data_IF_938094956975
#
_entry.id   IF_938094956975
#
_cell.length_a   1.000
_cell.length_b   1.000
_cell.length_c   1.000
_cell.angle_alpha   90.00
_cell.angle_beta   90.00
_cell.angle_gamma   90.00
#
_symmetry.space_group_name_H-M   'P 1'
#
loop_
_entity.id
_entity.type
_entity.pdbx_description
1 polymer ?
#
# COMPACT_ATOMS: atom_id res chain seq x y z
N UNK A 1 -33.88 3.34 10.10
CA UNK A 1 -32.85 2.95 8.92
C UNK A 1 -31.88 2.38 9.43
N UNK A 2 -31.25 1.70 10.60
CA UNK A 2 -29.97 0.96 10.92
C UNK A 2 -29.88 -0.27 9.40
N UNK A 3 -28.65 -0.02 8.85
CA UNK A 3 -27.71 -0.95 8.69
C UNK A 3 -27.13 -0.38 7.35
N UNK A 4 -26.35 0.79 7.36
CA UNK A 4 -24.92 0.86 6.52
C UNK A 4 -23.77 0.42 7.12
N UNK A 5 -23.82 -1.01 6.97
CA UNK A 5 -23.00 -1.95 7.00
C UNK A 5 -21.31 -1.69 6.12
N UNK A 6 -21.01 -1.21 6.99
CA UNK A 6 -19.46 -0.39 6.17
C UNK A 6 -18.83 -1.53 5.93
N UNK A 7 -19.06 -2.24 5.34
CA UNK A 7 -17.84 -3.89 4.88
C UNK A 7 -16.56 -2.91 3.97
N UNK A 8 -15.83 -1.96 4.74
CA UNK A 8 -15.19 -1.25 4.49
C UNK A 8 -13.64 -2.76 4.60
N UNK A 9 -12.80 -2.77 3.68
CA UNK A 9 -11.63 -3.08 3.58
C UNK A 9 -10.28 -1.97 3.44
N UNK A 10 -10.07 -1.55 4.89
CA UNK A 10 -8.96 -0.77 5.68
C UNK A 10 -7.59 -1.16 5.09
N UNK A 11 -6.91 -0.44 4.27
CA UNK A 11 -5.64 -0.51 4.33
C UNK A 11 -4.90 0.06 5.73
N UNK A 12 -4.42 -0.16 6.54
CA UNK A 12 -3.84 0.36 7.43
C UNK A 12 -2.06 0.26 7.58
N UNK A 13 -1.57 0.99 7.28
CA UNK A 13 -0.22 1.32 7.63
C UNK A 13 0.26 1.81 8.73
N UNK A 14 0.15 0.83 9.78
CA UNK A 14 0.65 1.67 11.31
C UNK A 14 2.37 1.59 11.28
N UNK A 15 2.71 2.31 12.08
CA UNK A 15 3.74 2.32 12.59
C UNK A 15 4.09 2.06 14.18
N UNK A 16 4.92 1.20 14.70
CA UNK A 16 4.62 0.63 16.04
C UNK A 16 5.73 1.45 16.49
N UNK A 17 5.57 2.52 17.17
CA UNK A 17 7.06 3.29 17.80
C UNK A 17 6.79 2.34 19.30
N UNK A 18 8.27 1.40 19.25
CA UNK A 18 8.40 1.09 20.80
C UNK A 18 9.26 1.41 21.62
N UNK A 19 8.59 2.09 22.05
CA UNK A 19 9.51 2.98 23.51
C UNK A 19 11.14 2.18 23.74
N UNK A 20 11.98 2.54 23.42
CA UNK A 20 13.65 2.35 23.22
C UNK A 20 14.19 1.72 22.65
N UNK A 21 13.60 1.70 21.37
CA UNK A 21 14.69 1.43 20.06
C UNK A 21 15.25 2.55 19.29
N UNK A 22 16.11 2.87 18.60
CA UNK A 22 16.90 3.77 17.70
C UNK A 22 15.63 4.09 16.63
N UNK A 23 14.60 5.45 16.14
CA UNK A 23 14.11 5.58 15.29
C UNK A 23 14.48 5.10 13.96
N UNK A 24 15.49 3.94 13.51
CA UNK A 24 15.76 3.26 12.37
C UNK A 24 15.12 1.93 12.19
N UNK A 25 14.22 1.40 13.63
CA UNK A 25 13.84 0.24 13.52
C UNK A 25 12.17 0.26 13.80
N UNK A 26 11.58 1.72 13.29
CA UNK A 26 10.05 1.44 13.38
C UNK A 26 9.91 -0.05 12.27
N UNK A 27 8.72 -0.74 13.14
CA UNK A 27 8.19 -1.52 12.09
C UNK A 27 6.76 -1.10 11.07
N UNK A 28 6.85 -0.90 10.10
CA UNK A 28 5.88 -0.62 9.41
C UNK A 28 4.75 -1.85 8.54
N UNK A 29 3.92 -2.03 9.39
CA UNK A 29 3.12 -3.62 9.26
C UNK A 29 2.11 -3.28 8.52
N UNK A 30 1.53 -3.66 7.03
CA UNK A 30 0.65 -3.80 6.42
C UNK A 30 -0.46 -4.59 6.75
N UNK A 31 -1.73 -3.48 7.44
CA UNK A 31 -2.84 -3.91 7.93
C UNK A 31 -4.12 -4.08 6.65
N UNK A 32 -4.18 -5.64 6.24
CA UNK A 32 -6.07 -5.40 5.69
C UNK A 32 -6.80 -5.86 6.57
N UNK A 33 -7.29 -4.54 7.33
CA UNK A 33 -8.40 -5.05 8.34
C UNK A 33 -9.97 -4.84 7.69
N UNK A 34 -10.62 -5.88 7.82
CA UNK A 34 -11.96 -5.99 7.53
C UNK A 34 -12.81 -5.56 8.87
N UNK A 35 -13.66 -4.58 8.08
CA UNK A 35 -14.41 -4.22 9.26
C UNK A 35 -15.57 -4.81 9.34
N UNK A 36 -15.58 -5.92 10.99
CA UNK A 36 -16.87 -6.20 11.35
C UNK A 36 -16.42 -7.45 12.45
N UNK A 37 -15.55 -7.80 12.22
CA UNK A 37 -14.57 -8.85 12.50
C UNK A 37 -13.19 -8.65 12.57
N UNK A 38 -12.19 -8.24 13.40
CA UNK A 38 -10.85 -7.92 13.11
C UNK A 38 -10.41 -9.36 13.04
N UNK A 39 -10.15 -9.18 11.96
CA UNK A 39 -9.42 -10.54 10.93
C UNK A 39 -8.05 -9.42 10.63
N UNK A 40 -7.55 -9.37 11.82
CA UNK A 40 -5.59 -8.25 11.37
C UNK A 40 -5.16 -9.78 10.82
N UNK A 41 -4.96 -9.67 9.09
CA UNK A 41 -4.24 -10.40 8.70
C UNK A 41 -2.92 -9.54 8.30
N UNK A 42 -1.85 -9.63 9.38
CA UNK A 42 -0.96 -9.00 8.91
C UNK A 42 0.25 -9.55 7.98
N UNK A 43 0.24 -8.66 6.86
CA UNK A 43 0.75 -9.06 5.62
C UNK A 43 2.18 -8.63 5.32
N UNK A 44 2.83 -8.21 6.13
CA UNK A 44 3.94 -7.96 5.89
C UNK A 44 4.39 -6.74 7.35
N UNK A 45 5.38 -8.05 7.91
CA UNK A 45 6.70 -6.68 8.90
C UNK A 45 7.59 -6.11 8.28
N UNK A 46 7.93 -4.91 8.73
CA UNK A 46 9.04 -3.81 8.53
C UNK A 46 9.52 -3.88 7.33
N UNK A 47 9.54 -4.55 6.44
CA UNK A 47 10.71 -4.69 5.69
C UNK A 47 9.83 -3.78 4.42
N UNK A 48 8.59 -4.34 3.92
CA UNK A 48 8.04 -4.03 2.67
C UNK A 48 7.99 -2.19 2.44
N UNK A 49 7.65 -1.37 3.43
CA UNK A 49 7.58 -0.13 3.46
C UNK A 49 8.83 0.48 2.91
N UNK A 50 9.74 0.48 3.02
CA UNK A 50 11.23 1.17 3.14
C UNK A 50 11.64 0.12 1.45
N UNK A 51 10.83 -1.08 0.92
CA UNK A 51 11.31 -1.65 -0.13
C UNK A 51 11.59 -0.78 -1.56
N UNK A 52 11.03 0.47 -1.86
CA UNK A 52 11.02 1.19 -2.59
C UNK A 52 11.63 2.09 -2.61
N UNK A 53 11.98 2.89 -1.10
CA UNK A 53 13.25 3.86 -0.58
C UNK A 53 14.39 3.08 -1.01
N UNK A 54 14.55 1.52 -0.54
CA UNK A 54 15.99 0.62 -0.83
C UNK A 54 16.16 0.32 -2.20
N UNK A 55 15.40 -0.05 -2.95
CA UNK A 55 15.57 -0.35 -4.00
C UNK A 55 15.91 0.77 -5.20
N UNK A 56 15.61 1.72 -4.52
CA UNK A 56 16.13 3.76 -5.14
C UNK A 56 17.39 3.44 -4.82
N UNK A 57 17.80 3.21 -3.45
CA UNK A 57 19.09 3.34 -3.23
C UNK A 57 19.79 2.22 -3.58
N UNK A 58 19.57 1.12 -3.94
CA UNK A 58 20.39 0.16 -4.80
C UNK A 58 20.73 0.50 -6.18
N UNK A 59 19.52 1.09 -6.93
CA UNK A 59 19.71 1.10 -8.00
C UNK A 59 20.88 2.66 -8.56
N UNK A 60 21.07 3.42 -7.47
CA UNK A 60 21.89 4.66 -7.36
C UNK A 60 23.13 3.72 -7.33
N UNK A 61 23.36 2.80 -6.26
CA UNK A 61 24.73 2.33 -6.21
C UNK A 61 25.03 1.69 -7.39
N UNK A 62 24.56 1.19 -7.82
CA UNK A 62 24.96 0.14 -9.24
C UNK A 62 25.04 1.16 -10.21
N UNK A 63 24.65 2.07 -10.75
CA UNK A 63 24.60 3.41 -11.36
C UNK A 63 26.00 4.08 -11.05
N UNK A 64 26.95 4.24 -9.45
CA UNK A 64 27.45 4.81 -9.20
C UNK A 64 27.14 6.63 -9.12
N UNK A 65 25.66 6.81 -8.30
CA UNK A 65 25.65 8.54 -8.38
C UNK A 65 25.83 8.15 -7.23
N UNK A 66 26.75 9.79 -6.84
CA UNK A 66 27.35 10.20 -5.70
C UNK A 66 26.48 11.09 -4.31
N UNK A 67 25.52 10.32 -4.27
CA UNK A 67 24.34 10.43 -3.47
C UNK A 67 25.73 9.80 -2.02
N UNK A 68 25.80 11.23 -0.93
CA UNK A 68 26.42 10.80 0.57
C UNK A 68 25.44 9.80 1.04
N UNK A 69 25.79 8.28 1.65
CA UNK A 69 25.35 7.80 2.45
C UNK A 69 24.30 7.50 3.58
N UNK A 70 24.80 9.28 4.35
CA UNK A 70 24.21 9.50 5.25
C UNK A 70 22.66 9.93 5.05
N UNK A 71 22.26 10.68 4.10
CA UNK A 71 21.22 10.98 3.16
C UNK A 71 20.19 9.89 2.59
N UNK A 72 21.27 9.10 1.79
CA UNK A 72 20.75 8.44 0.81
C UNK A 72 18.99 7.92 0.93
N UNK A 73 18.74 7.68 2.18
CA UNK A 73 16.98 7.56 2.65
C UNK A 73 16.65 8.10 2.51
N UNK A 74 16.42 9.53 3.07
CA UNK A 74 15.73 10.82 2.81
C UNK A 74 15.47 11.29 2.00
N UNK A 75 16.16 10.96 0.66
CA UNK A 75 16.55 11.45 -0.32
C UNK A 75 15.68 10.64 -1.68
N UNK A 76 16.02 8.85 -1.37
CA UNK A 76 14.74 8.42 -2.12
C UNK A 76 13.99 8.64 -1.64
N UNK A 77 13.15 8.84 -0.12
CA UNK A 77 11.86 9.33 0.24
C UNK A 77 11.52 10.61 -0.89
N UNK A 78 12.41 11.52 -0.77
CA UNK A 78 11.47 12.52 -1.38
C UNK A 78 11.78 12.61 -3.05
N UNK A 79 12.25 11.82 -3.32
CA UNK A 79 12.36 11.35 -4.88
C UNK A 79 11.29 10.62 -5.26
N UNK A 80 10.79 10.03 -4.13
CA UNK A 80 9.98 8.88 -3.74
C UNK A 80 8.12 9.42 -3.63
N UNK A 81 8.40 9.65 -3.33
CA UNK A 81 7.11 11.05 -3.08
C UNK A 81 6.96 12.10 -4.50
N UNK A 82 8.21 12.43 -4.77
CA UNK A 82 8.02 13.59 -6.35
C UNK A 82 7.78 12.84 -7.28
N UNK A 83 8.38 11.67 -7.69
CA UNK A 83 8.65 11.87 -8.84
C UNK A 83 7.93 9.88 -9.28
N UNK A 84 7.70 9.23 -8.48
CA UNK A 84 7.08 7.98 -8.47
C UNK A 84 5.75 7.56 -8.69
N UNK A 85 5.51 6.77 -9.65
CA UNK A 85 4.16 6.43 -10.10
C UNK A 85 4.06 4.93 -10.84
N UNK A 86 2.60 4.13 -10.21
CA UNK A 86 2.21 3.02 -10.94
C UNK A 86 2.62 3.00 -12.44
N UNK A 87 3.27 2.05 -12.96
CA UNK A 87 2.67 1.49 -14.32
C UNK A 87 1.74 0.42 -15.06
N UNK A 88 1.28 0.63 -15.88
CA UNK A 88 0.19 -0.68 -16.27
C UNK A 88 0.96 -2.18 -16.35
N UNK A 89 2.64 -1.58 -17.24
CA UNK A 89 3.01 -2.63 -18.28
C UNK A 89 4.66 -2.33 -18.17
N UNK A 90 5.22 -3.09 -17.71
CA UNK A 90 6.99 -2.60 -16.94
C UNK A 90 7.53 -2.38 -19.05
N UNK A 91 7.10 -3.63 -19.22
CA UNK A 91 8.17 -3.77 -20.47
C UNK A 91 7.54 -2.84 -21.70
N UNK A 92 6.77 -2.26 -21.54
CA UNK A 92 6.25 -0.86 -22.47
C UNK A 92 6.72 0.29 -21.63
N UNK A 93 6.45 0.54 -20.25
CA UNK A 93 7.40 1.88 -19.52
C UNK A 93 8.94 1.69 -19.73
N UNK A 94 9.65 0.51 -19.89
CA UNK A 94 11.10 0.38 -20.16
C UNK A 94 11.26 1.11 -21.98
N UNK A 95 9.95 0.76 -22.52
CA UNK A 95 10.41 0.85 -23.91
C UNK A 95 9.93 2.52 -24.21
N UNK A 96 9.53 2.88 -23.70
CA UNK A 96 9.35 4.02 -23.83
C UNK A 96 10.28 5.38 -22.99
N UNK A 97 10.99 5.02 -22.09
CA UNK A 97 12.23 5.25 -21.39
C UNK A 97 13.41 5.29 -22.19
N UNK A 98 13.49 4.08 -22.77
CA UNK A 98 14.19 4.30 -23.83
C UNK A 98 14.44 4.34 -25.15
N UNK A 99 13.10 4.61 -25.76
CA UNK A 99 12.93 6.24 -26.66
C UNK A 99 13.18 7.26 -26.90
N UNK A 100 12.47 7.80 -25.38
CA UNK A 100 12.79 8.91 -25.10
C UNK A 100 13.49 9.84 -23.83
N UNK A 101 14.69 9.12 -23.61
CA UNK A 101 15.43 9.63 -22.43
C UNK A 101 15.05 10.54 -21.88
N UNK A 102 15.48 11.85 -22.46
CA UNK A 102 15.32 13.05 -22.40
C UNK A 102 13.70 14.11 -21.70
N UNK A 103 12.96 13.18 -21.74
CA UNK A 103 11.68 13.49 -21.26
C UNK A 103 11.30 12.82 -19.94
N UNK A 104 11.60 11.17 -19.70
CA UNK A 104 11.51 10.73 -18.51
C UNK A 104 12.73 10.21 -17.41
N UNK A 105 13.92 10.65 -17.71
CA UNK A 105 14.89 11.03 -17.14
C UNK A 105 14.66 12.38 -16.28
N UNK A 106 14.67 12.43 -14.81
CA UNK A 106 14.48 13.98 -14.12
C UNK A 106 15.91 13.82 -13.29
N UNK A 107 16.04 14.99 -13.42
CA UNK A 107 17.54 15.46 -12.47
C UNK A 107 17.22 15.60 -11.13
N UNK A 108 17.35 14.58 -10.07
CA UNK A 108 17.48 15.57 -9.01
C UNK A 108 18.85 16.31 -8.50
N UNK A 109 18.59 17.64 -7.52
CA UNK A 109 19.66 18.17 -6.90
C UNK A 109 19.70 18.38 -5.27
N UNK A 110 20.56 18.09 -4.82
CA UNK A 110 20.36 18.15 -3.22
C UNK A 110 21.63 19.05 -3.22
N UNK A 111 21.81 19.09 -1.86
CA UNK A 111 22.79 19.40 -1.20
C UNK A 111 23.59 19.14 0.49
N UNK A 112 24.81 18.30 0.03
CA UNK A 112 25.40 17.60 1.12
C UNK A 112 25.44 18.30 2.47
N UNK A 113 24.91 17.74 3.42
CA UNK A 113 24.69 18.19 4.73
C UNK A 113 25.82 18.93 5.47
N UNK A 114 26.99 17.82 5.18
CA UNK A 114 28.41 18.56 5.63
C UNK A 114 29.49 19.16 5.21
N UNK A 115 29.29 19.17 3.71
CA UNK A 115 30.02 19.85 2.67
C UNK A 115 29.71 21.46 2.10
N UNK A 116 28.34 21.08 2.33
CA UNK A 116 27.73 22.07 1.64
C UNK A 116 27.67 21.87 0.28
N UNK A 117 28.05 20.99 -1.04
CA UNK A 117 28.40 20.57 -1.75
C UNK A 117 27.09 20.47 -2.54
N UNK A 118 26.55 21.01 -4.11
CA UNK A 118 25.59 20.33 -4.62
C UNK A 118 25.61 18.92 -4.93
N UNK A 119 25.09 18.31 -5.14
CA UNK A 119 24.82 17.17 -6.20
C UNK A 119 23.72 16.84 -6.94
N UNK A 120 24.05 15.98 -7.68
CA UNK A 120 22.93 15.70 -8.85
C UNK A 120 22.59 14.25 -9.12
N UNK A 121 21.59 13.90 -9.07
CA UNK A 121 21.45 12.57 -9.28
C UNK A 121 20.27 11.95 -10.43
N UNK A 122 20.62 11.42 -11.21
CA UNK A 122 19.87 10.89 -12.90
C UNK A 122 18.76 9.84 -12.34
N UNK A 123 17.01 10.52 -12.34
CA UNK A 123 16.02 9.53 -11.74
C UNK A 123 14.99 9.48 -13.25
N UNK A 124 15.26 7.84 -13.23
CA UNK A 124 14.79 7.45 -14.66
C UNK A 124 13.82 5.95 -13.92
N UNK A 125 14.90 5.13 -14.19
CA UNK A 125 13.64 3.63 -14.00
C UNK A 125 13.37 3.35 -12.82
N UNK A 126 13.94 3.70 -11.74
CA UNK A 126 13.22 3.53 -10.46
C UNK A 126 12.02 4.31 -9.95
N UNK A 127 11.32 5.28 -10.83
CA UNK A 127 10.68 5.75 -10.83
C UNK A 127 9.24 4.77 -10.91
N UNK A 128 8.86 4.07 -11.75
CA UNK A 128 8.18 2.76 -11.85
C UNK A 128 8.66 1.77 -11.50
N UNK A 129 9.87 1.45 -11.24
CA UNK A 129 10.15 0.20 -10.83
C UNK A 129 9.90 -0.12 -8.96
N UNK A 130 10.01 1.76 -8.29
CA UNK A 130 9.79 1.39 -6.59
C UNK A 130 8.35 1.00 -6.35
N UNK A 131 7.57 1.48 -7.10
CA UNK A 131 5.90 0.91 -6.39
C UNK A 131 5.53 -0.20 -7.12
N UNK A 132 6.60 -1.03 -8.19
CA UNK A 132 6.01 -2.42 -8.48
C UNK A 132 6.65 -3.28 -7.40
N UNK A 133 7.71 -3.41 -6.75
CA UNK A 133 7.23 -3.95 -5.72
C UNK A 133 6.17 -4.40 -4.57
N UNK A 134 5.09 -3.84 -5.07
CA UNK A 134 4.14 -4.05 -4.23
C UNK A 134 3.46 -5.29 -5.92
N UNK A 135 3.50 -4.91 -6.59
CA UNK A 135 3.00 -6.43 -7.09
C UNK A 135 4.12 -7.07 -8.02
N UNK A 136 5.39 -7.31 -7.82
CA UNK A 136 6.22 -7.99 -8.16
C UNK A 136 7.59 -8.03 -6.81
N UNK A 137 6.88 -8.83 -5.80
CA UNK A 137 7.65 -8.16 -4.43
C UNK A 137 9.29 -9.12 -4.79
N UNK A 138 9.00 -10.44 -5.46
CA UNK A 138 10.29 -10.97 -6.57
C UNK A 138 11.51 -10.24 -6.60
N UNK A 139 11.18 -8.83 -7.30
CA UNK A 139 12.25 -7.69 -7.78
C UNK A 139 13.13 -7.97 -6.59
N UNK A 140 12.83 -7.62 -5.18
CA UNK A 140 13.58 -7.30 -4.16
C UNK A 140 13.79 -8.43 -3.14
N UNK A 141 13.13 -9.39 -2.47
CA UNK A 141 13.27 -10.73 -2.26
C UNK A 141 13.07 -11.56 -2.53
N UNK A 142 13.71 -12.68 -2.84
CA UNK A 142 13.63 -14.20 -3.08
C UNK A 142 12.65 -14.75 -1.73
N UNK A 143 11.79 -14.15 -0.99
CA UNK A 143 11.26 -15.00 0.31
C UNK A 143 10.38 -14.63 0.51
N UNK A 144 9.51 -13.41 -0.50
CA UNK A 144 8.22 -12.56 -0.52
C UNK A 144 7.91 -13.01 -1.94
N UNK A 145 7.35 -13.64 -2.82
CA UNK A 145 6.95 -13.71 -4.23
C UNK A 145 5.70 -13.37 -4.13
N UNK A 146 4.26 -13.29 -3.22
CA UNK A 146 3.21 -13.26 -3.11
C UNK A 146 2.55 -11.70 -3.17
N UNK A 147 2.24 -11.29 -4.68
CA UNK A 147 2.00 -9.76 -5.08
C UNK A 147 0.56 -9.26 -4.26
N UNK A 148 0.46 -8.34 -3.91
CA UNK A 148 -0.38 -7.79 -3.29
C UNK A 148 -2.19 -7.96 -3.38
N UNK A 149 -2.63 -7.77 -4.84
CA UNK A 149 -3.52 -8.09 -5.39
C UNK A 149 -4.50 -9.40 -4.72
N UNK A 150 -2.93 -10.59 -5.18
CA UNK A 150 -2.87 -12.29 -4.72
C UNK A 150 -3.34 -11.89 -3.20
N UNK A 151 -3.15 -11.12 -2.30
CA UNK A 151 -3.02 -11.04 -0.87
C UNK A 151 -4.62 -10.97 -0.47
N UNK A 152 -5.03 -9.26 -1.03
CA UNK A 152 -6.20 -9.07 -1.19
C UNK A 152 -7.02 -9.80 -1.25
N UNK A 153 -6.86 -10.91 -2.45
CA UNK A 153 -7.88 -11.87 -2.54
C UNK A 153 -7.75 -13.29 -1.40
N UNK A 154 -7.08 -13.26 -1.40
CA UNK A 154 -6.93 -14.50 -0.37
C UNK A 154 -7.50 -14.14 1.03
N UNK A 155 -7.64 -12.55 1.50
CA UNK A 155 -8.00 -12.23 2.77
C UNK A 155 -9.49 -11.93 2.40
N UNK A 156 -10.36 -11.93 1.09
CA UNK A 156 -11.51 -11.44 1.12
C UNK A 156 -11.69 -13.16 1.03
N UNK A 157 -11.48 -14.28 0.48
CA UNK A 157 -11.93 -15.39 0.04
C UNK A 157 -11.82 -16.41 1.90
N UNK A 158 -10.64 -15.81 2.76
CA UNK A 158 -11.02 -16.15 4.31
C UNK A 158 -11.85 -15.65 5.11
N UNK A 159 -12.36 -14.29 4.38
CA UNK A 159 -13.77 -13.86 4.96
C UNK A 159 -15.36 -15.24 4.84
N UNK A 160 -16.04 -14.86 5.82
CA UNK A 160 -17.54 -15.62 5.43
C UNK A 160 -18.11 -14.90 4.19
N UNK A 161 -18.90 -16.26 3.35
CA UNK A 161 -19.33 -16.23 1.99
C UNK A 161 -20.23 -14.75 1.79
N UNK A 162 -21.01 -14.62 2.91
CA UNK A 162 -22.24 -13.56 2.76
C UNK A 162 -21.38 -12.00 2.74
N UNK A 163 -20.01 -11.82 3.05
CA UNK A 163 -19.52 -10.42 2.74
C UNK A 163 -19.04 -10.26 1.79
N UNK A 164 -18.00 -11.63 1.04
CA UNK A 164 -17.60 -11.13 0.11
C UNK A 164 -17.54 -10.36 -0.66
N UNK A 165 -18.81 -10.44 -1.11
CA UNK A 165 -19.44 -9.05 -2.74
C UNK A 165 -19.12 -7.78 -1.73
N UNK A 166 -19.80 -7.78 -0.76
CA UNK A 166 -19.11 -6.22 -0.41
C UNK A 166 -18.44 -5.91 -0.07
N UNK A 167 -17.00 -6.91 0.08
CA UNK A 167 -15.69 -6.74 0.69
C UNK A 167 -15.02 -6.10 -1.01
N UNK A 168 -15.49 -6.72 -1.70
CA UNK A 168 -14.56 -6.65 -2.99
C UNK A 168 -15.45 -5.45 -3.54
N UNK A 169 -16.42 -4.97 -3.54
CA UNK A 169 -17.29 -3.48 -3.62
C UNK A 169 -16.36 -2.27 -2.43
N UNK A 170 -15.96 -2.54 -1.74
CA UNK A 170 -15.24 -1.29 -0.88
C UNK A 170 -14.03 -1.73 -0.47
N UNK A 171 -13.14 -1.69 -1.39
CA UNK A 171 -11.95 -1.65 -1.09
C UNK A 171 -11.22 -0.32 -0.65
N UNK A 172 -10.99 0.10 0.63
CA UNK A 172 -10.48 1.36 1.06
C UNK A 172 -9.08 1.93 0.84
N UNK A 173 -8.29 2.52 0.04
CA UNK A 173 -6.95 1.99 0.02
C UNK A 173 -6.64 3.73 1.89
N UNK A 174 -5.75 3.66 2.52
CA UNK A 174 -5.36 4.34 3.26
C UNK A 174 -4.03 4.40 3.54
N UNK A 175 -2.91 5.42 4.11
CA UNK A 175 -1.70 5.46 4.38
C UNK A 175 -1.01 6.01 3.37
N UNK A 176 0.30 6.55 3.03
CA UNK A 176 0.85 7.07 2.42
C UNK A 176 1.79 6.64 1.48
N UNK A 177 1.83 5.19 1.33
CA UNK A 177 2.44 4.38 0.64
C UNK A 177 1.35 3.89 -0.72
N UNK A 178 0.03 4.24 -0.13
CA UNK A 178 -0.98 3.90 -1.62
C UNK A 178 -1.49 5.25 -2.16
N UNK A 179 -0.67 6.21 -1.71
CA UNK A 179 -0.36 7.18 -2.57
C UNK A 179 0.12 7.39 -4.06
N UNK A 180 0.33 6.56 -4.33
CA UNK A 180 1.51 6.54 -5.99
C UNK A 180 0.49 6.95 -6.91
N UNK A 181 0.75 7.62 -7.60
CA UNK A 181 -0.41 7.90 -8.72
C UNK A 181 -0.26 6.36 -9.67
N UNK A 182 -1.71 6.71 -10.14
CA UNK A 182 -2.64 5.13 -10.62
C UNK A 182 -2.83 4.01 -9.64
N UNK A 183 -2.08 4.09 -8.72
CA UNK A 183 -2.32 2.77 -7.98
C UNK A 183 -2.98 1.97 -7.76
N UNK A 184 -4.35 2.89 -7.45
CA UNK A 184 -5.81 2.36 -7.48
C UNK A 184 -6.37 1.63 -8.34
N UNK A 185 -5.91 1.99 -9.64
CA UNK A 185 -6.50 1.57 -11.08
C UNK A 185 -5.99 0.29 -11.15
N UNK A 186 -4.30 0.07 -10.91
CA UNK A 186 -3.39 -0.87 -11.09
C UNK A 186 -4.33 -1.99 -10.13
N UNK A 187 -4.37 -1.77 -9.21
CA UNK A 187 -4.73 -2.71 -8.07
C UNK A 187 -6.32 -3.03 -8.17
N UNK A 188 -7.10 -2.88 -8.91
CA UNK A 188 -8.49 -2.59 -9.00
C UNK A 188 -8.64 -3.73 -10.20
N UNK A 189 -7.90 -3.06 -11.18
CA UNK A 189 -7.61 -4.01 -12.42
C UNK A 189 -7.54 -5.31 -12.43
N UNK A 190 -5.73 -5.49 -11.26
CA UNK A 190 -5.51 -6.93 -11.04
C UNK A 190 -5.94 -7.51 -10.25
N UNK A 191 -7.03 -7.05 -9.49
CA UNK A 191 -7.90 -7.76 -8.39
C UNK A 191 -9.03 -8.14 -9.06
N UNK A 192 -9.62 -8.06 -10.07
CA UNK A 192 -10.94 -8.10 -11.03
C UNK A 192 -10.35 -9.06 -11.54
N UNK A 193 -9.30 -8.94 -12.56
CA UNK A 193 -8.42 -9.88 -13.20
C UNK A 193 -8.53 -11.38 -12.73
N UNK A 194 -7.87 -11.16 -11.87
CA UNK A 194 -8.15 -12.55 -10.35
C UNK A 194 -9.66 -13.54 -10.36
N UNK A 195 -10.20 -12.51 -9.94
CA UNK A 195 -11.42 -12.39 -9.27
C UNK A 195 -12.52 -13.07 -10.78
N UNK A 196 -12.54 -12.28 -12.18
CA UNK A 196 -13.28 -13.23 -13.24
C UNK A 196 -12.22 -14.50 -13.84
N UNK A 197 -10.96 -14.33 -13.74
CA UNK A 197 -10.46 -15.69 -13.63
C UNK A 197 -10.91 -16.81 -13.02
N UNK A 198 -11.29 -16.50 -11.95
CA UNK A 198 -11.82 -17.87 -10.91
C UNK A 198 -13.22 -17.87 -11.22
N UNK A 199 -13.78 -17.04 -11.72
CA UNK A 199 -15.41 -17.32 -11.95
C UNK A 199 -15.23 -18.01 -13.25
N UNK A 200 -14.59 -17.31 -14.17
CA UNK A 200 -14.46 -18.28 -15.51
C UNK A 200 -14.27 -19.80 -15.41
N UNK A 201 -12.96 -19.83 -14.35
CA UNK A 201 -12.87 -21.95 -14.07
C UNK A 201 -13.91 -22.53 -13.36
N UNK A 202 -14.74 -21.71 -12.54
CA UNK A 202 -15.73 -22.04 -11.77
C UNK A 202 -17.09 -22.34 -12.78
N UNK A 203 -17.21 -21.48 -13.75
CA UNK A 203 -18.50 -21.81 -14.67
C UNK A 203 -17.84 -22.99 -15.69
N UNK A 204 -16.54 -23.23 -16.27
CA UNK A 204 -16.43 -24.01 -17.01
C UNK A 204 -16.20 -25.41 -16.39
N UNK A 205 -16.91 -25.43 -14.90
CA UNK A 205 -16.70 -26.96 -14.24
C UNK A 205 -17.80 -27.23 -14.43
N UNK A 206 -18.75 -25.91 -14.27
CA UNK A 206 -20.41 -26.04 -14.12
C UNK A 206 -21.25 -26.27 -15.27
N UNK A 207 -20.60 -26.49 -15.92
CA UNK A 207 -20.94 -27.38 -17.30
C UNK A 207 -22.29 -25.76 -17.95
N UNK A 208 -21.99 -24.77 -17.74
CA UNK A 208 -23.28 -23.71 -17.92
C UNK A 208 -24.44 -23.82 -17.35
N UNK A 209 -25.28 -24.63 -16.59
CA UNK A 209 -26.59 -25.03 -15.60
C UNK A 209 -26.50 -23.62 -14.41
N UNK A 210 -25.40 -22.44 -14.44
CA UNK A 210 -25.52 -21.72 -13.26
C UNK A 210 -24.31 -21.11 -13.90
N UNK A 211 -24.85 -19.92 -13.99
CA UNK A 211 -23.54 -18.56 -14.57
C UNK A 211 -23.70 -17.75 -12.95
N UNK A 212 -22.68 -18.09 -12.26
CA UNK A 212 -22.04 -17.68 -11.33
C UNK A 212 -21.93 -15.71 -11.48
N UNK A 213 -22.91 -15.15 -10.91
CA UNK A 213 -22.90 -13.44 -11.17
C UNK A 213 -21.47 -12.38 -10.73
N UNK A 214 -21.48 -11.72 -11.45
CA UNK A 214 -20.44 -11.19 -11.44
C UNK A 214 -20.19 -10.29 -10.79
N UNK A 215 -18.96 -9.96 -9.91
CA UNK A 215 -18.28 -9.52 -8.81
C UNK A 215 -18.13 -8.17 -9.17
N UNK A 216 -18.74 -7.21 -8.61
CA UNK A 216 -17.92 -5.73 -8.79
C UNK A 216 -16.66 -5.28 -7.81
N UNK A 217 -15.61 -5.17 -8.58
CA UNK A 217 -14.73 -4.68 -7.65
C UNK A 217 -13.88 -2.97 -7.92
N UNK A 218 -14.52 -2.43 -6.58
CA UNK A 218 -13.92 -1.24 -6.76
C UNK A 218 -13.09 -0.84 -5.79
N UNK A 219 -11.93 0.12 -6.26
CA UNK A 219 -10.95 0.36 -5.04
C UNK A 219 -11.04 2.26 -5.05
N UNK A 220 -11.50 2.49 -3.79
CA UNK A 220 -11.65 3.94 -3.55
C UNK A 220 -10.20 4.46 -3.08
N UNK A 221 -9.89 5.89 -3.72
CA UNK A 221 -8.88 6.38 -3.22
C UNK A 221 -9.85 7.70 -2.95
N UNK A 222 -9.04 8.33 -1.96
CA UNK A 222 -9.40 9.81 -1.23
C UNK A 222 -8.56 11.04 -0.94
N UNK A 223 -8.71 11.67 -1.39
CA UNK A 223 -7.70 12.43 -0.85
C UNK A 223 -7.16 13.04 0.85
N UNK A 224 -7.97 12.64 1.59
CA UNK A 224 -7.50 12.29 3.00
C UNK A 224 -6.48 11.11 3.55
N UNK A 225 -6.31 10.10 2.35
CA UNK A 225 -5.06 9.25 2.23
C UNK A 225 -4.17 9.05 3.51
N UNK A 226 -3.28 10.14 3.41
CA UNK A 226 -2.16 10.23 4.04
C UNK A 226 -2.84 10.03 5.82
N UNK A 227 -3.65 10.56 6.07
CA UNK A 227 -4.21 10.98 7.59
C UNK A 227 -5.46 10.71 7.81
N UNK A 228 -5.87 9.01 6.58
CA UNK A 228 -7.76 8.56 6.70
C UNK A 228 -7.63 7.97 8.39
N UNK A 229 -6.48 7.19 9.02
CA UNK A 229 -6.68 6.92 10.06
C UNK A 229 -6.86 7.86 11.29
N UNK A 230 -6.03 8.86 11.75
CA UNK A 230 -6.30 10.07 12.19
C UNK A 230 -7.45 10.92 11.89
N UNK A 231 -7.75 10.78 10.86
CA UNK A 231 -9.15 11.60 10.48
C UNK A 231 -10.50 10.61 11.03
N UNK A 232 -10.06 9.75 10.46
CA UNK A 232 -11.26 8.51 11.10
C UNK A 232 -11.37 8.45 13.00
N UNK A 233 -10.55 8.76 13.38
CA UNK A 233 -10.34 8.92 14.49
C UNK A 233 -11.08 10.15 15.26
N UNK A 234 -10.66 11.31 14.70
CA UNK A 234 -11.11 13.00 14.52
C UNK A 234 -12.54 12.88 14.68
N UNK A 235 -12.89 12.09 13.69
CA UNK A 235 -14.17 11.92 13.17
C UNK A 235 -15.25 11.57 14.16
N UNK A 236 -15.03 10.08 14.33
CA UNK A 236 -15.23 8.96 15.72
C UNK A 236 -15.56 9.51 17.06
N UNK A 237 -14.40 10.78 17.07
CA UNK A 237 -14.29 11.50 18.75
C UNK A 237 -14.96 12.24 19.02
N UNK A 238 -15.61 12.91 18.14
CA UNK A 238 -16.48 13.68 17.94
C UNK A 238 -18.03 13.66 17.76
N UNK A 239 -18.39 12.20 17.44
CA UNK A 239 -19.53 11.64 17.84
C UNK A 239 -20.11 11.12 19.26
N UNK A 240 -21.38 11.39 19.53
CA UNK A 240 -21.61 11.49 21.23
C UNK A 240 -21.33 9.96 22.13
N UNK A 241 -21.23 8.91 20.28
CA UNK A 241 -21.57 7.12 20.82
C UNK A 241 -19.85 7.38 21.62
N UNK A 242 -18.90 7.61 21.02
CA UNK A 242 -17.48 7.80 21.84
C UNK A 242 -17.78 8.01 22.95
N UNK A 243 -18.38 8.75 23.53
CA UNK A 243 -17.73 8.76 24.99
C UNK A 243 -18.96 7.65 25.52
N UNK A 244 -20.03 7.21 25.33
CA UNK A 244 -20.77 5.76 26.24
C UNK A 244 -19.88 4.91 25.74
N UNK A 245 -19.12 4.62 24.66
CA UNK A 245 -18.33 3.22 24.39
C UNK A 245 -16.54 3.39 24.97
N UNK A 246 -16.11 4.47 25.31
CA UNK A 246 -15.04 4.86 25.99
C UNK A 246 -14.93 4.14 27.86
N UNK A 247 -13.87 3.57 28.10
CA UNK A 247 -14.20 3.65 29.53
C UNK A 247 -13.54 4.65 30.33
N UNK A 248 -14.63 4.67 31.02
CA UNK A 248 -14.07 5.45 32.62
C UNK A 248 -12.51 5.62 33.04
N UNK A 249 -12.29 6.21 33.88
CA UNK A 249 -11.20 5.69 34.80
C UNK A 249 -11.66 5.45 35.85
N UNK A 250 -13.31 5.48 36.48
CA UNK A 250 -13.53 4.65 37.70
C UNK A 250 -13.95 3.05 37.28
N UNK A 251 -14.14 2.83 36.28
CA UNK A 251 -14.13 1.67 35.68
C UNK A 251 -13.09 0.55 36.08
N UNK A 252 -12.30 1.56 35.10
CA UNK A 252 -10.50 0.76 35.00
C UNK A 252 -9.71 0.69 36.80
N UNK A 253 -10.01 1.67 37.59
CA UNK A 253 -10.21 1.76 38.91
C UNK A 253 -10.79 0.42 39.68
N UNK A 254 -12.34 -0.11 39.25
CA UNK A 254 -12.48 -1.28 39.95
C UNK A 254 -12.51 -2.69 39.47
N UNK A 255 -12.41 -2.54 37.89
CA UNK A 255 -12.03 -4.01 37.09
C UNK A 255 -11.01 -3.89 36.55
N UNK A 256 -9.81 -3.24 36.90
CA UNK A 256 -8.62 -3.71 36.42
C UNK A 256 -8.35 -3.23 34.76
N UNK A 257 -6.57 -3.60 34.89
CA UNK A 257 -6.70 -3.34 33.43
C UNK A 257 -7.02 -4.51 32.68
#
# INVERSE_FOLDING_TARGET
>A
DHQTVCHILSFCFYQEAKSGLEPQHAHLFCFIVILRFICCYIVAGAYFFNWPCLLTSAFWQERGENIPPEDSLEVARKVKEAYCYTCSDIVKEFGKHDREPSKYIKQWTGKKPKTGAPYSCDVGYERFMAPEVFFHPEIYSSDYTTPLPVVVDRCIQSSPIDTRRALYKNIVLSGGSTMFKDFQRRLQRDIKKIVDSRIAASDARLGGESKSQAVEVNVVSHPIQRFAVWFGGSVLASTPEFYTACHSKAEYEEYGP
#
